data_IF_305500502142
#
_entry.id   IF_305500502142
#
_cell.length_a   1.000
_cell.length_b   1.000
_cell.length_c   1.000
_cell.angle_alpha   90.00
_cell.angle_beta   90.00
_cell.angle_gamma   90.00
#
_symmetry.space_group_name_H-M   'P 1'
#
loop_
_entity.id
_entity.type
_entity.pdbx_description
1 polymer ?
#
# COMPACT_ATOMS: atom_id res chain seq x y z
N UNK A 1 1.38 2.05 16.01
CA UNK A 1 3.01 2.17 16.24
C UNK A 1 2.72 1.55 17.61
N UNK A 2 4.01 0.98 17.95
CA UNK A 2 4.74 0.18 19.34
C UNK A 2 6.07 0.22 18.69
N UNK A 3 6.76 0.81 20.09
CA UNK A 3 8.71 0.81 20.61
C UNK A 3 8.44 0.08 21.42
N UNK A 4 9.73 -0.81 21.31
CA UNK A 4 10.14 -1.58 22.81
C UNK A 4 11.90 -0.88 22.49
N UNK A 5 11.79 -0.29 23.23
CA UNK A 5 13.74 0.43 23.70
C UNK A 5 14.35 -1.01 24.17
N UNK A 6 13.86 -1.49 25.06
CA UNK A 6 14.61 -2.05 25.70
C UNK A 6 15.21 -3.29 24.57
N UNK A 7 14.52 -4.01 23.99
CA UNK A 7 14.73 -5.01 22.59
C UNK A 7 14.83 -4.43 21.52
N UNK A 8 15.39 -3.03 21.21
CA UNK A 8 15.27 -2.08 20.13
C UNK A 8 14.66 -2.62 19.01
N UNK A 9 13.54 -2.59 19.22
CA UNK A 9 12.36 -3.03 17.77
C UNK A 9 10.91 -2.11 18.05
N UNK A 10 10.75 -1.79 16.62
CA UNK A 10 9.79 -0.90 16.29
C UNK A 10 8.89 -1.26 15.33
N UNK A 11 7.48 -1.83 15.99
CA UNK A 11 6.58 -2.28 15.24
C UNK A 11 5.51 -1.17 14.86
N UNK A 12 5.16 -1.06 13.09
CA UNK A 12 4.14 -0.10 12.92
C UNK A 12 3.39 -0.56 11.61
N UNK A 13 2.04 -0.63 11.28
CA UNK A 13 1.58 -0.36 10.20
C UNK A 13 2.29 -0.14 8.52
N UNK A 14 1.92 -0.56 7.49
CA UNK A 14 2.91 0.12 6.18
C UNK A 14 2.49 1.26 5.84
N UNK A 15 1.08 1.86 6.63
CA UNK A 15 0.56 3.08 6.42
C UNK A 15 1.17 4.03 6.98
N UNK A 16 1.42 4.17 8.39
CA UNK A 16 2.04 4.32 9.72
C UNK A 16 3.79 4.69 8.60
N UNK A 17 4.19 3.87 8.79
CA UNK A 17 5.46 3.76 7.85
C UNK A 17 5.72 4.50 7.02
N UNK A 18 5.08 4.73 5.92
CA UNK A 18 4.90 5.15 4.64
C UNK A 18 4.56 6.91 4.91
N UNK A 19 3.76 7.11 6.03
CA UNK A 19 3.26 8.75 6.54
C UNK A 19 4.07 9.10 7.36
N UNK A 20 5.01 8.51 8.05
CA UNK A 20 5.96 9.17 9.06
C UNK A 20 6.62 10.25 8.73
N UNK A 21 6.46 11.40 9.88
CA UNK A 21 6.75 12.50 9.97
C UNK A 21 7.27 12.71 11.25
N UNK A 22 8.61 13.66 11.31
CA UNK A 22 8.92 14.16 12.71
C UNK A 22 8.27 15.32 13.23
N UNK A 23 7.87 15.58 13.93
CA UNK A 23 6.85 16.97 14.95
C UNK A 23 5.21 16.68 14.45
N UNK A 24 4.52 18.36 14.44
CA UNK A 24 3.63 18.03 14.97
C UNK A 24 3.00 17.90 13.25
N UNK A 25 2.38 16.65 12.72
CA UNK A 25 1.42 16.17 11.89
C UNK A 25 0.40 17.45 11.38
N UNK A 26 0.56 17.84 9.92
CA UNK A 26 -1.15 18.01 9.67
C UNK A 26 -2.11 16.86 9.77
N UNK A 27 -3.25 17.76 10.71
CA UNK A 27 -3.66 16.08 10.75
C UNK A 27 -5.10 15.91 9.39
N UNK A 28 -4.66 15.16 8.57
CA UNK A 28 -5.80 14.90 7.63
C UNK A 28 -7.16 14.43 7.96
N UNK A 29 -7.82 15.25 8.53
CA UNK A 29 -9.23 14.81 8.93
C UNK A 29 -9.87 14.62 7.37
N UNK A 30 -9.59 13.52 6.84
CA UNK A 30 -10.56 13.33 5.51
C UNK A 30 -12.20 13.67 5.63
N UNK A 31 -12.87 14.33 5.11
CA UNK A 31 -14.30 14.00 5.56
C UNK A 31 -15.24 12.83 4.70
N UNK A 32 -16.13 12.91 6.13
CA UNK A 32 -16.74 11.29 6.33
C UNK A 32 -16.96 11.12 4.99
N UNK A 33 -17.65 11.35 4.31
CA UNK A 33 -18.21 11.02 3.11
C UNK A 33 -16.57 9.89 1.77
N UNK A 34 -15.40 10.82 1.83
CA UNK A 34 -14.74 10.24 1.58
C UNK A 34 -14.26 8.77 1.60
N UNK A 35 -14.17 8.43 3.15
CA UNK A 35 -13.97 7.22 3.58
C UNK A 35 -14.92 6.25 3.17
N UNK A 36 -16.12 6.71 2.66
CA UNK A 36 -17.65 5.82 2.25
C UNK A 36 -17.31 5.32 0.88
N UNK A 37 -16.85 6.79 -0.06
CA UNK A 37 -16.11 6.67 -1.56
C UNK A 37 -15.33 5.66 -1.65
N UNK A 38 -14.27 5.66 -0.86
CA UNK A 38 -12.98 5.17 -1.16
C UNK A 38 -13.44 3.41 -0.53
N UNK A 39 -14.07 2.87 0.70
CA UNK A 39 -14.52 1.87 0.56
C UNK A 39 -15.68 0.67 -0.86
N UNK A 40 -16.31 2.35 -0.92
CA UNK A 40 -17.33 1.28 -2.52
C UNK A 40 -16.22 1.41 -3.56
N UNK A 41 -15.00 2.24 -3.50
CA UNK A 41 -13.99 2.01 -5.01
C UNK A 41 -13.19 0.81 -4.63
N UNK A 42 -12.64 0.49 -3.40
CA UNK A 42 -12.05 -1.20 -3.54
C UNK A 42 -12.79 -1.99 -3.35
N UNK A 43 -14.34 -2.08 -3.14
CA UNK A 43 -15.59 -2.93 -3.41
C UNK A 43 -15.23 -3.63 -4.90
N UNK A 44 -15.46 -2.31 -6.03
CA UNK A 44 -15.38 -2.24 -7.03
C UNK A 44 -14.34 -2.88 -8.02
N UNK A 45 -13.31 -2.70 -7.57
CA UNK A 45 -11.95 -3.03 -8.32
C UNK A 45 -11.69 -4.15 -7.52
N UNK A 46 -12.28 -4.52 -6.25
CA UNK A 46 -11.87 -6.04 -5.97
C UNK A 46 -12.88 -6.89 -6.47
N UNK A 47 -14.27 -6.88 -7.24
CA UNK A 47 -15.33 -7.48 -8.08
C UNK A 47 -15.04 -7.87 -9.72
N UNK A 48 -13.98 -6.44 -9.89
CA UNK A 48 -13.24 -6.36 -11.56
C UNK A 48 -12.49 -7.08 -11.55
N UNK A 49 -11.40 -7.41 -10.35
CA UNK A 49 -10.35 -8.43 -10.15
C UNK A 49 -10.53 -9.94 -10.15
N UNK A 50 -11.66 -10.35 -9.05
CA UNK A 50 -12.64 -11.24 -9.06
C UNK A 50 -13.13 -11.37 -10.47
N UNK A 51 -13.56 -10.69 -11.37
CA UNK A 51 -14.32 -11.10 -12.72
C UNK A 51 -13.11 -11.06 -13.50
N UNK A 52 -11.86 -10.59 -13.60
CA UNK A 52 -10.60 -10.64 -14.48
C UNK A 52 -10.31 -12.64 -14.52
N UNK A 53 -10.87 -13.39 -13.64
CA UNK A 53 -10.66 -14.63 -13.23
C UNK A 53 -8.79 -15.08 -13.24
N UNK A 54 -8.14 -13.96 -13.15
CA UNK A 54 -6.52 -14.29 -13.24
C UNK A 54 -5.98 -14.24 -12.15
N UNK A 55 -6.21 -15.31 -10.94
CA UNK A 55 -6.26 -15.69 -9.83
C UNK A 55 -5.28 -14.63 -8.90
N UNK A 56 -6.21 -13.48 -8.60
CA UNK A 56 -5.98 -12.50 -7.30
C UNK A 56 -6.42 -12.79 -6.41
N UNK A 57 -5.75 -12.69 -5.40
CA UNK A 57 -6.16 -13.19 -3.95
C UNK A 57 -5.98 -11.27 -3.23
N UNK A 58 -7.36 -11.35 -2.15
CA UNK A 58 -7.56 -10.08 -1.62
C UNK A 58 -6.82 -10.07 -0.30
N UNK A 59 -6.47 -8.57 0.73
CA UNK A 59 -6.22 -8.69 1.70
C UNK A 59 -4.89 -9.59 2.57
N UNK A 60 -4.44 -10.17 1.72
CA UNK A 60 -3.22 -10.60 2.27
C UNK A 60 -2.30 -10.68 3.31
N UNK A 61 -1.91 -11.01 4.28
CA UNK A 61 -1.40 -10.12 5.42
C UNK A 61 0.21 -10.32 4.59
N UNK A 62 0.65 -9.21 4.98
CA UNK A 62 2.32 -8.56 4.85
C UNK A 62 2.98 -8.42 6.27
N UNK A 63 4.22 -9.08 6.30
CA UNK A 63 5.32 -8.66 7.19
C UNK A 63 6.69 -8.68 6.52
N UNK A 64 7.46 -7.58 6.54
CA UNK A 64 8.77 -6.92 6.46
C UNK A 64 9.28 -6.57 7.56
N UNK A 65 10.36 -7.56 7.93
CA UNK A 65 11.33 -7.17 8.80
C UNK A 65 12.86 -6.87 8.54
N UNK A 66 12.88 -5.54 8.96
CA UNK A 66 14.41 -5.13 8.66
C UNK A 66 14.83 -4.15 9.78
N UNK A 67 16.57 -4.71 9.92
CA UNK A 67 17.58 -4.64 10.54
C UNK A 67 17.90 -3.26 10.70
N UNK A 68 17.86 -1.84 11.19
CA UNK A 68 18.60 -0.93 10.78
C UNK A 68 19.08 0.11 12.10
N UNK A 69 20.03 0.52 12.23
CA UNK A 69 21.19 0.92 12.98
C UNK A 69 20.94 0.40 14.66
N UNK A 70 21.06 -0.39 14.54
CA UNK A 70 21.04 -2.39 15.36
C UNK A 70 19.37 -2.19 16.16
N UNK A 71 18.62 -1.54 15.16
CA UNK A 71 16.52 -1.58 15.52
C UNK A 71 16.43 -2.31 14.82
N UNK A 72 15.52 -3.63 15.02
CA UNK A 72 14.44 -4.71 14.68
C UNK A 72 12.99 -3.48 14.25
N UNK A 73 12.69 -3.19 12.54
CA UNK A 73 11.84 -2.29 12.66
C UNK A 73 10.83 -3.36 11.58
N UNK A 74 9.64 -3.62 12.16
CA UNK A 74 8.82 -4.51 11.63
C UNK A 74 7.60 -3.93 11.20
N UNK A 75 7.59 -3.59 9.67
CA UNK A 75 6.23 -3.38 9.04
C UNK A 75 5.16 -4.27 8.75
N UNK A 76 3.96 -3.71 9.79
CA UNK A 76 3.09 -4.78 9.25
C UNK A 76 1.62 -4.35 8.14
N UNK A 77 1.16 -4.93 7.23
CA UNK A 77 0.12 -4.47 6.14
C UNK A 77 -0.87 -5.88 6.14
N UNK A 78 -1.90 -5.17 4.82
CA UNK A 78 -2.27 -6.66 4.07
C UNK A 78 -2.43 -5.60 3.26
N UNK A 79 -2.42 -5.63 1.35
CA UNK A 79 -2.43 -5.47 0.36
C UNK A 79 -3.67 -5.92 -0.15
N UNK A 80 -4.18 -4.60 -1.03
CA UNK A 80 -5.79 -4.59 -1.59
C UNK A 80 -5.41 -6.19 -2.23
N UNK A 81 -4.56 -6.34 -3.31
CA UNK A 81 -4.54 -7.32 -4.28
C UNK A 81 -3.22 -8.36 -4.79
N UNK A 82 -3.01 -9.12 -4.50
CA UNK A 82 -2.04 -9.86 -4.77
C UNK A 82 -1.97 -10.87 -5.62
N UNK A 83 -1.56 -11.40 -6.89
CA UNK A 83 -1.47 -12.29 -7.78
C UNK A 83 0.47 -12.79 -8.05
N UNK A 84 0.13 -14.48 -7.51
CA UNK A 84 1.41 -14.92 -7.78
C UNK A 84 1.07 -16.71 -8.44
N UNK A 85 1.78 -15.94 -9.40
CA UNK A 85 2.05 -17.30 -10.74
C UNK A 85 3.25 -18.45 -10.69
N UNK A 86 3.78 -18.45 -9.89
CA UNK A 86 4.94 -19.16 -9.55
C UNK A 86 6.89 -18.05 -10.32
N UNK A 87 6.51 -17.38 -10.98
CA UNK A 87 7.18 -16.21 -12.05
C UNK A 87 7.43 -15.62 -11.52
N UNK A 88 6.09 -14.76 -11.56
CA UNK A 88 6.19 -13.16 -10.56
C UNK A 88 5.06 -13.20 -9.55
N UNK A 89 5.49 -12.05 -8.73
CA UNK A 89 4.30 -11.94 -7.94
C UNK A 89 3.85 -10.21 -8.22
N UNK A 90 2.69 -9.96 -8.54
CA UNK A 90 2.35 -9.17 -8.81
C UNK A 90 1.23 -8.31 -7.63
N UNK A 91 1.30 -7.02 -7.32
CA UNK A 91 0.94 -6.49 -5.87
C UNK A 91 -0.14 -5.14 -6.65
N UNK A 92 -0.93 -5.48 -6.11
CA UNK A 92 -1.53 -3.95 -7.21
C UNK A 92 -2.37 -3.17 -5.34
N UNK A 93 -1.94 -1.80 -5.00
CA UNK A 93 -2.53 -1.33 -4.13
C UNK A 93 -3.53 -0.08 -5.20
N UNK A 94 -4.63 -0.19 -4.26
CA UNK A 94 -5.39 0.90 -5.33
C UNK A 94 -5.84 2.31 -3.96
N UNK A 95 -6.04 3.79 -4.55
CA UNK A 95 -5.85 4.58 -3.58
C UNK A 95 -7.01 5.39 -4.14
N UNK A 96 -8.01 6.17 -3.56
CA UNK A 96 -8.65 7.30 -4.07
C UNK A 96 -7.97 8.66 -3.71
N UNK A 97 -8.16 9.31 -4.45
CA UNK A 97 -7.53 10.64 -4.67
C UNK A 97 -8.32 11.60 -4.40
N UNK A 98 -8.14 13.08 -4.07
CA UNK A 98 -8.73 14.17 -4.15
C UNK A 98 -8.27 15.13 -5.23
N UNK A 99 -7.94 14.47 -6.62
CA UNK A 99 -7.53 15.40 -7.82
C UNK A 99 -8.01 14.65 -8.57
N UNK A 100 -8.59 15.36 -9.75
CA UNK A 100 -9.02 15.17 -10.83
C UNK A 100 -7.95 13.96 -11.92
N UNK A 101 -8.43 12.92 -12.45
CA UNK A 101 -7.77 12.19 -13.32
C UNK A 101 -8.09 12.12 -14.55
N UNK A 102 -7.21 12.13 -15.80
CA UNK A 102 -5.94 11.78 -14.99
C UNK A 102 -4.83 12.88 -15.30
N UNK A 103 -3.83 12.10 -14.29
CA UNK A 103 -2.20 13.03 -14.42
C UNK A 103 -1.33 12.46 -14.76
N UNK A 104 -0.65 13.41 -14.73
CA UNK A 104 1.11 13.00 -15.52
C UNK A 104 1.59 11.76 -14.21
N UNK A 105 2.38 10.92 -14.49
CA UNK A 105 2.74 10.53 -13.48
C UNK A 105 3.91 10.92 -12.28
N UNK A 106 4.65 11.68 -12.49
CA UNK A 106 5.70 12.99 -12.12
C UNK A 106 4.43 13.52 -11.10
N UNK A 107 3.87 14.14 -11.46
CA UNK A 107 2.63 14.66 -10.59
C UNK A 107 2.02 13.72 -9.30
N UNK A 108 1.72 12.66 -9.64
CA UNK A 108 0.99 11.78 -8.67
C UNK A 108 2.20 11.10 -7.83
N UNK A 109 3.61 11.04 -8.33
CA UNK A 109 4.14 10.89 -7.24
C UNK A 109 4.80 11.56 -6.08
N UNK A 110 4.86 13.16 -6.83
CA UNK A 110 5.36 14.44 -6.01
C UNK A 110 4.36 14.49 -5.05
N UNK A 111 3.05 14.70 -5.54
CA UNK A 111 1.98 14.53 -4.72
C UNK A 111 1.46 13.35 -3.56
N UNK A 112 1.70 12.46 -4.15
CA UNK A 112 1.50 10.71 -2.99
C UNK A 112 2.66 10.07 -2.98
N UNK A 113 3.78 10.38 -2.47
CA UNK A 113 4.77 9.97 -2.23
C UNK A 113 4.79 8.79 -1.24
N UNK A 114 4.16 8.61 -0.07
CA UNK A 114 3.36 7.96 1.22
C UNK A 114 2.69 6.56 0.13
N UNK A 115 2.08 6.43 -1.02
CA UNK A 115 1.44 5.68 -1.22
C UNK A 115 2.40 4.51 -2.04
N UNK A 116 3.11 5.15 -2.69
CA UNK A 116 4.59 4.30 -3.22
C UNK A 116 5.39 3.72 -2.52
N UNK A 117 6.23 4.22 -1.17
CA UNK A 117 6.54 3.93 -0.40
C UNK A 117 5.53 3.22 0.37
N UNK A 118 4.44 3.31 0.91
CA UNK A 118 3.56 1.95 1.13
C UNK A 118 3.96 0.57 0.18
N UNK A 119 3.59 0.74 -1.06
CA UNK A 119 3.95 -0.46 -1.58
C UNK A 119 4.88 -0.81 -1.85
N UNK A 120 6.18 -0.13 -2.03
CA UNK A 120 7.37 -0.61 -1.72
C UNK A 120 7.60 -1.29 -0.47
N UNK A 121 7.46 -1.60 0.55
CA UNK A 121 7.63 -2.06 1.62
C UNK A 121 6.42 -3.02 1.36
N UNK A 122 5.55 -3.24 0.81
CA UNK A 122 5.27 -4.43 0.48
C UNK A 122 5.94 -5.34 -0.77
N UNK A 123 6.39 -4.72 -1.92
CA UNK A 123 6.98 -5.44 -2.90
C UNK A 123 8.31 -6.50 -1.97
N UNK A 124 8.76 -4.72 -1.31
CA UNK A 124 10.46 -5.66 -0.41
C UNK A 124 9.79 -7.02 0.88
N UNK A 125 8.96 -6.47 1.48
CA UNK A 125 8.30 -7.82 1.72
C UNK A 125 7.87 -9.19 0.92
N UNK A 126 7.85 -9.47 -0.34
CA UNK A 126 7.26 -9.94 -1.07
C UNK A 126 8.69 -10.63 -1.57
N UNK A 127 9.88 -9.78 -1.97
CA UNK A 127 11.17 -10.06 -2.27
C UNK A 127 11.85 -11.14 -0.98
N UNK A 128 11.38 -10.73 -0.28
CA UNK A 128 11.75 -11.59 0.86
C UNK A 128 11.23 -13.25 0.85
N UNK A 129 10.50 -13.38 0.56
CA UNK A 129 9.60 -15.16 0.39
C UNK A 129 10.75 -15.79 -0.25
N UNK A 130 10.43 -17.20 0.05
CA UNK A 130 11.02 -17.76 -0.35
C UNK A 130 11.03 -18.37 -2.02
N UNK A 131 11.81 -18.77 -2.84
CA UNK A 131 11.56 -18.63 -4.25
C UNK A 131 10.46 -17.71 -4.74
N UNK A 132 10.80 -16.32 -4.25
CA UNK A 132 10.54 -15.02 -4.92
C UNK A 132 10.64 -14.93 -6.42
N UNK A 133 9.70 -14.89 -7.49
CA UNK A 133 10.29 -14.93 -8.84
C UNK A 133 10.90 -12.70 -8.68
N UNK A 134 10.39 -11.91 -9.69
CA UNK A 134 9.97 -10.88 -10.32
C UNK A 134 8.42 -10.40 -9.47
N UNK A 135 9.51 -9.07 -8.89
CA UNK A 135 8.13 -8.21 -8.23
C UNK A 135 7.43 -7.43 -8.79
N UNK A 136 6.50 -6.97 -9.46
CA UNK A 136 5.46 -5.88 -9.73
C UNK A 136 5.06 -5.25 -8.99
N UNK A 137 5.28 -4.24 -8.50
CA UNK A 137 4.25 -3.36 -8.07
C UNK A 137 3.24 -2.43 -9.07
N UNK A 138 2.25 -1.91 -9.02
CA UNK A 138 1.09 -1.52 -9.25
C UNK A 138 0.38 -0.38 -8.84
N UNK A 139 0.59 0.60 -8.40
CA UNK A 139 -0.47 1.69 -7.60
C UNK A 139 -1.97 2.15 -8.70
N UNK A 140 -2.73 1.82 -8.50
CA UNK A 140 -3.74 2.31 -9.12
C UNK A 140 -4.48 3.72 -8.21
N UNK A 141 -4.54 4.70 -9.01
CA UNK A 141 -5.02 5.36 -8.28
C UNK A 141 -6.85 6.05 -9.05
N UNK A 142 -7.85 6.58 -7.92
CA UNK A 142 -8.88 6.56 -8.55
C UNK A 142 -9.69 7.69 -8.64
N UNK A 143 -10.31 8.46 -9.30
CA UNK A 143 -11.02 9.74 -8.93
C UNK A 143 -12.30 9.18 -8.03
N UNK A 144 -12.48 9.47 -6.97
CA UNK A 144 -13.84 8.94 -5.72
C UNK A 144 -15.44 9.40 -6.45
N UNK A 145 -14.98 10.41 -7.71
CA UNK A 145 -16.48 11.36 -8.13
C UNK A 145 -16.53 10.95 -9.32
N UNK A 146 -15.96 9.99 -10.25
CA UNK A 146 -16.08 9.77 -11.30
C UNK A 146 -15.54 8.28 -11.77
N UNK A 147 -14.56 7.98 -11.38
CA UNK A 147 -14.17 6.26 -11.51
C UNK A 147 -13.03 6.66 -12.21
N UNK A 148 -12.19 7.23 -12.54
CA UNK A 148 -11.41 7.77 -13.56
C UNK A 148 -10.36 7.13 -13.01
N UNK A 149 -8.83 6.47 -13.72
CA UNK A 149 -7.83 6.09 -13.27
C UNK A 149 -6.68 6.51 -13.76
#
# INVERSE_FOLDING_TARGET
MRIDVKGRRIEVSAQEFATFRPGPGAGAGGSPWRAEAGRQWHETMRKQAEAEDAGWTFEQPITCEIVVLGWTVVITGRTDQWRDNGANIHIREIKTVSVSLPRRPEFLHGRYPHHFLQLGAYCHAARLRPGAGEIIGELVFVDPTDGSK
#
